data_IF_018303740309
#
_entry.id   IF_018303740309
#
_cell.length_a   1.000
_cell.length_b   1.000
_cell.length_c   1.000
_cell.angle_alpha   90.00
_cell.angle_beta   90.00
_cell.angle_gamma   90.00
#
_symmetry.space_group_name_H-M   'P 1'
#
loop_
_entity.id
_entity.type
_entity.pdbx_description
1 polymer ?
#
# COMPACT_ATOMS: atom_id res chain seq x y z
N UNK A 1 1.32 -14.54 -7.48
CA UNK A 1 1.67 -13.28 -6.59
C UNK A 1 1.82 -13.73 -5.31
N UNK A 2 2.69 -13.36 -4.79
CA UNK A 2 2.83 -13.59 -3.48
C UNK A 2 1.74 -12.60 -2.20
N UNK A 3 1.20 -13.13 -1.42
CA UNK A 3 0.45 -11.98 -0.69
C UNK A 3 1.15 -12.23 0.97
N UNK A 4 1.23 -10.85 0.81
CA UNK A 4 2.32 -10.64 1.99
C UNK A 4 0.99 -10.27 3.62
N UNK A 5 0.37 -9.61 2.88
CA UNK A 5 -1.02 -9.17 4.18
C UNK A 5 -2.58 -9.16 3.07
N UNK A 6 -3.66 -9.54 4.24
CA UNK A 6 -5.02 -9.67 3.90
C UNK A 6 -5.46 -9.55 5.55
N UNK A 7 -5.97 -8.37 5.49
CA UNK A 7 -7.45 -8.08 6.36
C UNK A 7 -8.92 -8.12 5.99
N UNK A 8 -9.73 -7.98 6.81
CA UNK A 8 -11.30 -7.68 6.61
C UNK A 8 -11.69 -6.38 7.32
N UNK A 9 -12.18 -5.56 6.51
CA UNK A 9 -12.70 -4.11 7.56
C UNK A 9 -13.42 -4.72 8.43
N UNK A 10 -13.14 -3.97 9.78
CA UNK A 10 -14.08 -4.50 10.99
C UNK A 10 -15.15 -3.64 11.28
N UNK A 11 -16.31 -3.23 10.94
CA UNK A 11 -16.84 -2.33 11.50
C UNK A 11 -17.56 -1.96 12.51
N UNK A 12 -18.00 -3.07 13.26
CA UNK A 12 -19.01 -3.18 14.51
C UNK A 12 -18.23 -4.37 15.32
N UNK A 13 -17.72 -3.47 16.87
CA UNK A 13 -17.28 -4.20 17.40
C UNK A 13 -16.04 -4.92 17.57
N UNK A 14 -15.11 -4.84 16.63
CA UNK A 14 -13.96 -5.25 15.98
C UNK A 14 -14.51 -6.47 15.32
N UNK A 15 -16.02 -6.54 14.70
CA UNK A 15 -16.67 -7.97 13.61
C UNK A 15 -16.23 -7.63 12.79
N UNK A 16 -15.41 -8.75 11.53
CA UNK A 16 -15.34 -8.55 9.97
C UNK A 16 -16.58 -8.17 9.41
N UNK A 17 -17.44 -7.80 9.66
CA UNK A 17 -19.07 -7.89 8.88
C UNK A 17 -19.28 -6.93 7.73
N UNK A 18 -18.19 -6.82 7.15
CA UNK A 18 -18.23 -5.70 5.93
C UNK A 18 -17.58 -6.95 4.41
N UNK A 19 -17.83 -6.63 3.66
CA UNK A 19 -17.78 -7.14 2.42
C UNK A 19 -16.34 -6.61 1.89
N UNK A 20 -15.70 -5.78 2.69
CA UNK A 20 -14.51 -5.05 2.15
C UNK A 20 -12.98 -6.01 2.58
N UNK A 21 -12.04 -6.15 1.30
CA UNK A 21 -10.99 -6.87 2.23
C UNK A 21 -10.07 -5.91 1.16
N UNK A 22 -8.93 -6.16 2.18
CA UNK A 22 -7.76 -5.33 1.78
C UNK A 22 -6.68 -6.46 1.66
N UNK A 23 -5.73 -6.08 0.80
CA UNK A 23 -4.73 -7.28 0.15
C UNK A 23 -3.20 -6.19 0.09
N UNK A 24 -2.41 -6.78 0.32
CA UNK A 24 -1.13 -6.06 -0.30
C UNK A 24 -0.14 -7.21 -0.26
N UNK A 25 -0.37 -7.09 -1.52
CA UNK A 25 1.20 -7.72 -2.12
C UNK A 25 2.61 -6.98 -2.50
N UNK A 26 3.78 -7.57 -3.09
CA UNK A 26 4.62 -7.33 -3.54
C UNK A 26 4.60 -5.88 -4.14
N UNK A 27 3.48 -5.94 -5.58
CA UNK A 27 3.71 -4.55 -6.47
C UNK A 27 2.46 -3.57 -6.16
N UNK A 28 0.99 -4.29 -5.48
CA UNK A 28 0.22 -3.44 -5.26
C UNK A 28 -0.64 -3.55 -4.38
N UNK A 29 -1.19 -2.57 -3.88
CA UNK A 29 -2.36 -2.79 -2.64
C UNK A 29 -3.66 -2.87 -3.71
N UNK A 30 -4.41 -3.79 -2.93
CA UNK A 30 -5.56 -3.69 -3.42
C UNK A 30 -6.44 -3.46 -2.40
N UNK A 31 -7.62 -3.07 -2.76
CA UNK A 31 -9.02 -3.29 -1.89
C UNK A 31 -10.49 -3.65 -2.74
N UNK A 32 -10.92 -4.48 -2.54
CA UNK A 32 -12.13 -5.07 -3.20
C UNK A 32 -13.23 -4.86 -2.06
N UNK A 33 -14.39 -4.55 -2.51
CA UNK A 33 -15.92 -4.26 -2.10
C UNK A 33 -16.63 -4.41 -2.56
N UNK A 34 -18.00 -4.96 -2.34
CA UNK A 34 -19.06 -5.45 -2.78
C UNK A 34 -19.95 -6.20 -2.26
N UNK A 35 -21.55 -6.12 -2.45
CA UNK A 35 -22.10 -7.35 -1.71
C UNK A 35 -23.28 -7.83 -3.13
N UNK A 36 -23.27 -7.17 -3.90
CA UNK A 36 -23.86 -7.42 -5.29
C UNK A 36 -22.84 -7.11 -6.87
N UNK A 37 -22.36 -5.63 -6.01
CA UNK A 37 -21.64 -5.60 -7.13
C UNK A 37 -20.04 -5.06 -6.76
N UNK A 38 -19.30 -5.82 -7.55
CA UNK A 38 -17.56 -5.96 -6.84
C UNK A 38 -16.84 -4.90 -7.24
N UNK A 39 -16.05 -3.86 -6.74
CA UNK A 39 -15.50 -3.02 -6.98
C UNK A 39 -14.01 -3.11 -6.71
N UNK A 40 -13.42 -2.86 -7.06
CA UNK A 40 -11.98 -3.48 -7.03
C UNK A 40 -10.94 -1.61 -7.03
N UNK A 41 -10.21 -1.21 -6.37
CA UNK A 41 -9.36 -0.53 -6.30
C UNK A 41 -7.72 -1.04 -6.18
N UNK A 42 -7.09 -0.38 -6.78
CA UNK A 42 -5.56 -1.65 -6.71
C UNK A 42 -4.62 0.05 -6.81
N UNK A 43 -3.60 0.30 -6.04
CA UNK A 43 -3.11 1.42 -5.91
C UNK A 43 -1.61 1.12 -6.09
N UNK A 44 -0.83 1.02 -7.27
CA UNK A 44 0.96 0.08 -7.29
C UNK A 44 1.78 0.95 -6.04
N UNK A 45 2.45 0.28 -5.65
CA UNK A 45 3.26 0.33 -4.33
C UNK A 45 4.78 1.49 -5.07
N UNK A 46 4.99 1.71 -6.05
CA UNK A 46 5.94 2.49 -6.39
C UNK A 46 5.26 4.12 -6.24
N UNK A 47 4.21 3.95 -6.70
CA UNK A 47 3.41 5.30 -6.79
C UNK A 47 2.54 6.04 -5.40
N UNK A 48 2.75 5.00 -4.44
CA UNK A 48 2.42 5.80 -3.06
C UNK A 48 3.15 6.75 -2.45
N UNK A 49 3.03 7.74 -1.97
CA UNK A 49 3.98 8.89 -1.63
C UNK A 49 3.95 8.78 -0.41
N UNK A 50 2.90 9.02 0.61
CA UNK A 50 2.36 9.07 1.46
C UNK A 50 1.62 7.62 2.47
N UNK A 51 2.20 7.03 3.36
CA UNK A 51 0.77 6.39 4.12
C UNK A 51 0.74 7.11 5.80
N UNK A 52 -0.47 7.61 5.52
CA UNK A 52 -1.05 8.09 6.99
C UNK A 52 -2.14 7.32 8.08
N UNK A 53 -1.83 7.55 9.65
CA UNK A 53 -2.56 6.70 10.45
C UNK A 53 -3.76 7.38 10.95
N UNK A 54 -5.07 7.46 10.84
CA UNK A 54 -6.22 8.00 11.67
C UNK A 54 -6.70 7.06 12.58
N UNK A 55 -6.70 7.32 13.87
CA UNK A 55 -7.12 6.50 14.91
C UNK A 55 -8.09 7.81 15.74
N UNK A 56 -9.28 7.22 16.14
CA UNK A 56 -10.30 7.76 16.86
C UNK A 56 -10.18 7.50 18.36
N UNK A 57 -10.64 8.02 19.55
CA UNK A 57 -10.48 7.13 21.13
C UNK A 57 -11.14 6.04 20.77
N UNK A 58 -12.22 6.01 20.50
CA UNK A 58 -13.02 4.77 20.25
C UNK A 58 -11.76 3.54 19.87
N UNK A 59 -11.39 4.07 18.49
CA UNK A 59 -10.63 3.08 17.65
C UNK A 59 -9.46 2.31 18.44
N UNK A 60 -8.95 3.59 19.23
CA UNK A 60 -7.75 3.03 20.18
C UNK A 60 -8.33 2.37 20.96
N UNK A 61 -9.53 2.33 21.65
CA UNK A 61 -9.84 1.42 22.45
C UNK A 61 -10.10 0.14 22.18
N UNK A 62 -10.53 -0.38 20.83
CA UNK A 62 -10.35 -1.61 20.14
C UNK A 62 -9.51 -1.95 19.69
N UNK A 63 -8.51 -1.29 19.14
CA UNK A 63 -6.91 -1.78 18.93
C UNK A 63 -7.33 -1.56 17.78
N UNK A 64 -7.97 -0.87 16.60
CA UNK A 64 -8.19 -0.71 15.44
C UNK A 64 -7.64 0.80 14.81
N UNK A 65 -7.94 0.87 13.45
CA UNK A 65 -7.78 2.38 12.89
C UNK A 65 -7.82 1.99 11.57
N UNK A 66 -7.72 3.46 11.13
CA UNK A 66 -8.11 3.75 9.70
C UNK A 66 -6.81 4.20 9.63
N UNK A 67 -6.15 3.61 7.91
CA UNK A 67 -4.54 4.03 7.38
C UNK A 67 -5.15 4.61 5.94
N UNK A 68 -4.70 5.72 5.81
CA UNK A 68 -4.89 6.72 4.48
C UNK A 68 -3.96 6.53 3.86
N UNK A 69 -3.92 5.63 2.49
CA UNK A 69 -2.76 6.02 1.56
C UNK A 69 -2.79 6.76 0.50
N UNK A 70 -2.15 8.12 0.56
CA UNK A 70 -2.21 8.99 -0.55
C UNK A 70 -1.00 8.67 -1.80
N UNK A 71 -1.67 8.42 -3.08
CA UNK A 71 -1.02 7.85 -4.52
C UNK A 71 -0.84 9.10 -4.99
N UNK A 72 0.12 9.01 -5.99
CA UNK A 72 0.43 10.45 -7.17
C UNK A 72 -0.27 9.83 -8.21
N UNK A 73 -1.71 8.94 -8.16
CA UNK A 73 -2.10 8.12 -9.39
C UNK A 73 -3.05 8.93 -9.51
N UNK A 74 -3.26 8.81 -11.19
CA UNK A 74 -4.69 10.28 -11.54
C UNK A 74 -6.15 9.62 -11.36
N UNK A 75 -6.24 8.08 -11.12
CA UNK A 75 -7.10 7.07 -11.40
C UNK A 75 -7.68 7.15 -9.99
N UNK A 76 -6.55 7.28 -8.95
CA UNK A 76 -6.85 6.52 -7.44
C UNK A 76 -5.70 7.29 -6.78
N UNK A 77 -6.44 8.63 -6.47
CA UNK A 77 -5.52 9.33 -5.68
C UNK A 77 -4.82 9.54 -4.07
N UNK A 78 -6.18 8.56 -3.56
CA UNK A 78 -6.37 8.30 -2.12
C UNK A 78 -7.49 7.00 -1.96
N UNK A 79 -6.76 6.43 -0.96
CA UNK A 79 -7.43 5.06 -0.49
C UNK A 79 -7.11 4.92 1.22
N UNK A 80 -8.65 4.86 1.46
CA UNK A 80 -8.67 4.38 2.79
C UNK A 80 -8.85 2.81 3.68
N UNK A 81 -7.79 2.37 4.13
CA UNK A 81 -8.06 1.18 4.68
C UNK A 81 -8.58 1.55 6.23
N UNK A 82 -9.89 0.86 6.41
CA UNK A 82 -10.74 1.51 7.33
C UNK A 82 -11.13 0.35 8.19
N UNK A 83 -10.80 0.31 9.64
CA UNK A 83 -11.00 -0.13 10.74
C UNK A 83 -10.34 -1.87 10.62
N UNK A 84 -8.56 -1.40 10.73
CA UNK A 84 -7.73 -2.58 10.55
C UNK A 84 -7.36 -2.71 12.06
N UNK A 85 -6.80 -3.96 12.16
CA UNK A 85 -6.51 -4.69 13.49
C UNK A 85 -4.64 -4.45 13.50
N UNK A 86 -4.79 -3.71 14.65
CA UNK A 86 -2.85 -3.40 15.51
C UNK A 86 -2.88 -1.99 13.43
N UNK A 87 -3.35 -1.36 13.64
CA UNK A 87 -2.67 -0.23 12.22
C UNK A 87 -1.95 0.14 12.09
N UNK A 88 -1.04 0.14 13.59
CA UNK A 88 0.40 1.08 13.44
C UNK A 88 1.25 0.09 12.26
N UNK A 89 1.21 -1.28 12.91
CA UNK A 89 2.37 -2.27 12.67
C UNK A 89 2.01 -2.85 10.99
N UNK A 90 0.27 -2.88 11.01
CA UNK A 90 -0.17 -2.39 9.14
C UNK A 90 0.86 -1.79 8.54
N UNK A 91 0.77 -0.43 8.92
CA UNK A 91 1.38 0.97 8.47
C UNK A 91 2.60 0.88 8.25
N UNK A 92 3.63 0.31 9.58
CA UNK A 92 4.78 0.06 9.36
C UNK A 92 5.29 -0.75 8.46
N UNK A 93 4.52 -2.10 8.37
CA UNK A 93 4.62 -2.88 7.08
C UNK A 93 4.20 -2.58 5.97
N UNK A 94 3.36 -1.59 5.04
CA UNK A 94 2.85 -1.25 4.17
C UNK A 94 4.49 0.05 3.71
N UNK A 95 4.81 0.63 4.65
CA UNK A 95 5.89 1.64 4.93
C UNK A 95 6.98 1.26 4.27
N UNK A 96 7.29 -0.38 4.71
CA UNK A 96 8.46 -1.24 4.53
C UNK A 96 8.44 -1.40 3.34
N UNK A 97 7.09 -2.24 2.95
CA UNK A 97 7.22 -3.13 1.54
C UNK A 97 7.14 -1.78 0.56
N UNK A 98 6.74 -0.44 0.36
CA UNK A 98 6.90 0.48 -0.61
C UNK A 98 8.32 0.94 -0.62
N UNK A 99 9.08 0.96 0.36
CA UNK A 99 10.40 1.17 0.52
C UNK A 99 11.44 0.23 -0.26
N UNK A 100 11.11 -0.64 -0.06
CA UNK A 100 11.83 -1.83 -0.61
C UNK A 100 11.36 -1.80 -2.40
N UNK A 101 10.12 -1.65 -2.84
CA UNK A 101 9.88 -1.46 -4.18
C UNK A 101 10.49 -0.23 -4.43
N UNK A 102 10.97 1.05 -3.78
CA UNK A 102 11.17 2.00 -4.56
C UNK A 102 13.20 1.84 -4.75
N UNK A 103 13.63 0.85 -3.56
CA UNK A 103 14.60 0.78 -4.33
C UNK A 103 15.16 -0.59 -5.24
N UNK A 104 14.02 -1.26 -5.22
CA UNK A 104 14.32 -2.39 -6.51
C UNK A 104 14.43 -1.52 -7.80
N UNK A 105 13.57 -0.44 -7.69
CA UNK A 105 13.20 0.49 -9.07
C UNK A 105 14.46 1.25 -8.88
N UNK A 106 14.79 1.96 -8.15
CA UNK A 106 16.47 2.75 -7.81
C UNK A 106 17.30 1.60 -8.54
N UNK A 107 17.83 0.72 -7.93
CA UNK A 107 18.75 0.13 -8.15
C UNK A 107 18.94 -0.08 -9.82
N UNK A 108 17.68 -0.75 -10.18
CA UNK A 108 17.39 -0.87 -11.91
C UNK A 108 17.91 0.42 -12.80
N UNK A 109 17.64 1.69 -12.15
CA UNK A 109 17.71 2.81 -13.10
C UNK A 109 19.18 2.91 -13.11
N UNK A 110 20.01 2.75 -11.62
CA UNK A 110 21.14 2.87 -11.76
C UNK A 110 22.44 2.28 -12.35
N UNK A 111 21.76 0.94 -12.67
CA UNK A 111 22.37 -0.32 -13.77
C UNK A 111 22.28 0.19 -14.97
N UNK A 112 21.47 0.61 -15.69
CA UNK A 112 21.26 1.22 -16.78
C UNK A 112 21.73 2.87 -17.36
N UNK A 113 21.57 3.39 -16.17
CA UNK A 113 22.57 4.77 -16.88
C UNK A 113 23.83 4.42 -16.37
N UNK A 114 24.72 3.19 -15.49
CA UNK A 114 25.78 2.80 -15.93
C UNK A 114 26.55 2.50 -17.38
N UNK A 115 25.78 1.54 -17.80
CA UNK A 115 25.95 1.19 -18.84
C UNK A 115 26.00 2.34 -20.34
N UNK A 116 25.52 3.17 -19.78
CA UNK A 116 25.68 4.46 -21.05
C UNK A 116 26.96 5.35 -20.94
N UNK A 117 27.35 5.53 -19.43
CA UNK A 117 28.30 6.10 -19.38
C UNK A 117 29.87 5.66 -19.90
N UNK A 118 29.67 4.18 -20.26
CA UNK A 118 30.95 3.54 -20.28
C UNK A 118 31.04 3.16 -21.95
N UNK A 119 30.14 3.72 -22.50
CA UNK A 119 30.65 3.96 -23.90
C UNK A 119 30.92 5.22 -24.47
N UNK A 120 30.65 6.64 -23.90
CA UNK A 120 31.20 7.72 -23.88
C UNK A 120 32.58 7.61 -23.81
N UNK A 121 33.25 7.18 -22.81
CA UNK A 121 34.45 6.88 -22.26
C UNK A 121 35.77 6.60 -23.00
N UNK A 122 34.99 5.76 -24.08
CA UNK A 122 35.64 4.64 -25.04
C UNK A 122 35.52 5.32 -26.41
N UNK A 123 35.09 6.69 -26.62
CA UNK A 123 34.72 7.55 -27.62
C UNK A 123 36.14 8.63 -27.58
N UNK A 124 36.39 8.75 -26.89
CA UNK A 124 38.19 9.95 -26.68
C UNK A 124 39.00 9.14 -26.65
#
# INVERSE_FOLDING_TARGET
MAQLWSDKKRTIFGLPLSFTRYTLTEEKFIKKSGILSTDEEEIRLYRIRDVSLHQTLGQRLFKVGTIHICSSDISAPELDVVSVKDPRTVKDLISDVVENVRNEKRVGVNEFMTEGSDFHDLMN
#
